data_IF_312358534034
#
_entry.id   IF_312358534034
#
_cell.length_a   1.000
_cell.length_b   1.000
_cell.length_c   1.000
_cell.angle_alpha   90.00
_cell.angle_beta   90.00
_cell.angle_gamma   90.00
#
_symmetry.space_group_name_H-M   'P 1'
#
loop_
_entity.id
_entity.type
_entity.pdbx_description
1 polymer ?
#
# COMPACT_ATOMS: atom_id res chain seq x y z
N UNK A 1 -4.20 -5.73 5.02
CA UNK A 1 -3.38 -4.49 4.69
C UNK A 1 -2.19 -4.48 6.01
N UNK A 2 -1.67 -4.18 5.63
CA UNK A 2 -0.33 -3.27 6.71
C UNK A 2 0.78 -2.73 5.68
N UNK A 3 1.70 -2.10 6.59
CA UNK A 3 2.97 -1.23 6.15
C UNK A 3 2.64 0.15 6.38
N UNK A 4 1.04 0.88 6.19
CA UNK A 4 0.57 2.24 6.18
C UNK A 4 1.35 2.98 7.29
N UNK A 5 1.15 2.74 8.19
CA UNK A 5 1.76 3.45 9.95
C UNK A 5 3.10 3.10 9.58
N UNK A 6 4.33 2.17 8.92
CA UNK A 6 5.72 2.14 8.44
C UNK A 6 6.42 3.25 7.51
N UNK A 7 5.50 3.73 6.58
CA UNK A 7 5.70 4.63 6.40
C UNK A 7 6.04 6.13 6.47
N UNK A 8 7.26 6.74 6.33
CA UNK A 8 7.54 7.84 6.84
C UNK A 8 8.88 7.48 8.43
N UNK A 9 8.49 6.53 8.74
CA UNK A 9 9.27 5.34 9.75
C UNK A 9 10.43 4.70 9.61
N UNK A 10 10.34 3.75 8.21
CA UNK A 10 11.01 2.42 7.39
C UNK A 10 11.27 3.58 6.12
N UNK A 11 12.37 2.48 5.97
CA UNK A 11 12.10 2.86 4.19
C UNK A 11 11.64 1.34 3.21
N UNK A 12 11.09 2.37 1.82
CA UNK A 12 9.71 1.13 0.91
C UNK A 12 10.02 0.09 1.49
N UNK A 13 11.73 -0.29 0.89
CA UNK A 13 12.31 -1.43 0.38
C UNK A 13 12.26 -2.77 1.99
N UNK A 14 12.33 -1.94 2.87
CA UNK A 14 12.55 -2.83 3.94
C UNK A 14 10.98 -2.91 4.38
N UNK A 15 10.14 -2.28 4.31
CA UNK A 15 8.34 -2.44 4.22
C UNK A 15 8.02 -3.58 3.42
N UNK A 16 8.32 -3.86 2.25
CA UNK A 16 8.48 -4.97 1.31
C UNK A 16 8.68 -5.63 1.90
N UNK A 17 10.25 -6.32 2.00
CA UNK A 17 10.99 -7.05 2.74
C UNK A 17 10.09 -7.90 3.49
N UNK A 18 9.45 -7.03 4.44
CA UNK A 18 8.93 -7.91 5.51
C UNK A 18 7.80 -8.25 5.49
N UNK A 19 6.78 -8.12 4.18
CA UNK A 19 5.44 -8.79 4.17
C UNK A 19 5.65 -10.35 3.59
N UNK A 20 6.99 -10.32 2.97
CA UNK A 20 6.99 -11.77 2.18
C UNK A 20 6.79 -13.25 3.56
N UNK A 21 7.56 -12.62 4.43
CA UNK A 21 7.88 -13.90 5.46
C UNK A 21 6.61 -13.88 6.28
N UNK A 22 5.67 -12.39 6.32
CA UNK A 22 4.22 -12.93 6.72
C UNK A 22 3.22 -13.37 5.60
N UNK A 23 3.36 -13.54 4.35
CA UNK A 23 2.67 -14.28 3.27
C UNK A 23 3.15 -15.83 3.44
N UNK A 24 4.36 -15.95 3.66
CA UNK A 24 4.78 -17.22 3.74
C UNK A 24 4.18 -17.94 4.95
N UNK A 25 4.45 -17.55 5.92
CA UNK A 25 3.79 -17.70 7.18
C UNK A 25 2.13 -18.37 6.87
N UNK A 26 1.60 -17.60 6.48
CA UNK A 26 0.03 -18.10 5.95
C UNK A 26 -0.12 -18.91 5.16
N UNK A 27 0.95 -19.34 4.31
CA UNK A 27 0.93 -20.33 3.62
C UNK A 27 1.33 -21.51 3.99
N UNK A 28 2.37 -21.78 4.90
CA UNK A 28 2.77 -22.29 5.62
C UNK A 28 1.24 -23.52 6.85
N UNK A 29 0.84 -22.38 7.15
CA UNK A 29 -0.42 -22.66 7.98
C UNK A 29 -1.35 -23.61 6.96
N UNK A 30 -1.72 -23.00 5.78
CA UNK A 30 -2.79 -23.40 4.42
C UNK A 30 -1.59 -23.66 2.98
N UNK A 31 -1.51 -24.62 2.80
CA UNK A 31 -0.62 -24.90 1.90
C UNK A 31 -1.86 -24.99 0.73
N UNK A 32 -2.59 -24.60 0.60
CA UNK A 32 -3.80 -24.33 -0.74
C UNK A 32 -4.20 -22.85 -0.67
N UNK A 33 -4.03 -22.02 0.07
CA UNK A 33 -4.45 -21.13 0.16
C UNK A 33 -3.89 -19.92 -0.92
N UNK A 34 -4.84 -19.05 -1.20
CA UNK A 34 -4.51 -17.85 -2.04
C UNK A 34 -4.15 -16.99 -1.04
N UNK A 35 -3.61 -16.23 -0.72
CA UNK A 35 -3.29 -15.00 0.11
C UNK A 35 -3.19 -13.64 -0.93
N UNK A 36 -4.12 -12.45 -0.23
CA UNK A 36 -4.15 -11.76 -0.95
C UNK A 36 -3.25 -10.41 -0.29
N UNK A 37 -2.46 -9.88 -0.91
CA UNK A 37 -2.01 -8.52 -0.08
C UNK A 37 -1.96 -6.94 -0.87
N UNK A 38 -3.39 -6.19 0.43
CA UNK A 38 -4.20 -5.82 -0.71
C UNK A 38 -3.02 -4.18 -0.06
N UNK A 39 -2.88 -3.37 -1.34
CA UNK A 39 -1.95 -2.19 -1.28
C UNK A 39 -2.29 -1.13 -0.25
N UNK A 40 -1.21 -0.34 -0.42
CA UNK A 40 -1.30 0.67 0.85
C UNK A 40 -1.86 2.38 0.26
N UNK A 41 -3.26 2.56 0.80
CA UNK A 41 -3.93 3.60 0.00
C UNK A 41 -3.54 4.80 0.08
N UNK A 42 -3.39 5.96 -0.91
CA UNK A 42 -2.97 6.93 -0.83
C UNK A 42 -3.16 7.56 0.68
N UNK A 43 -2.64 8.53 1.34
CA UNK A 43 -3.07 9.98 2.35
C UNK A 43 -3.51 10.60 1.59
N UNK A 44 -4.83 11.07 2.32
CA UNK A 44 -5.50 12.15 2.11
C UNK A 44 -5.10 13.71 3.18
N UNK A 45 -5.63 14.56 3.18
CA UNK A 45 -5.63 15.60 4.19
C UNK A 45 -6.26 15.40 5.43
N UNK A 46 -5.15 14.57 6.43
CA UNK A 46 -6.02 13.73 7.51
C UNK A 46 -7.17 14.61 8.63
N UNK A 47 -8.37 14.74 8.68
CA UNK A 47 -9.06 15.34 9.15
C UNK A 47 -9.29 15.33 10.73
N UNK A 48 -8.33 14.70 10.96
CA UNK A 48 -7.75 14.42 12.58
C UNK A 48 -6.83 14.96 13.20
N UNK A 49 -6.25 16.19 12.53
CA UNK A 49 -5.08 16.54 12.62
C UNK A 49 -4.32 17.86 11.57
N UNK A 50 -5.07 18.79 12.09
CA UNK A 50 -5.18 19.78 10.84
C UNK A 50 -3.64 20.59 10.41
N UNK A 51 -2.81 19.76 11.00
CA UNK A 51 -1.42 19.87 10.78
C UNK A 51 -0.43 19.29 9.76
N UNK A 52 -0.87 18.63 9.20
CA UNK A 52 -0.66 17.42 7.85
C UNK A 52 -0.39 18.76 6.72
N UNK A 53 1.07 19.34 6.11
CA UNK A 53 1.11 19.89 5.11
C UNK A 53 1.16 19.02 4.12
N UNK A 54 1.10 19.77 2.96
CA UNK A 54 1.03 19.07 1.11
C UNK A 54 2.31 18.69 0.95
N UNK A 55 3.25 19.20 1.47
CA UNK A 55 4.43 18.92 1.24
C UNK A 55 4.87 17.10 2.05
N UNK A 56 4.36 16.66 3.03
CA UNK A 56 4.28 15.82 4.25
C UNK A 56 3.32 14.69 3.13
N UNK A 57 1.82 15.20 2.89
CA UNK A 57 0.99 14.26 1.71
C UNK A 57 2.19 14.11 0.80
N UNK A 58 2.56 14.74 -0.24
CA UNK A 58 2.79 14.49 -1.30
C UNK A 58 3.98 12.99 -0.83
N UNK A 59 5.36 12.89 0.07
CA UNK A 59 6.53 13.01 0.09
C UNK A 59 5.70 11.29 0.81
N UNK A 60 4.84 11.38 1.72
CA UNK A 60 4.44 9.84 2.18
C UNK A 60 3.40 9.30 0.89
N UNK A 61 2.97 10.00 0.03
CA UNK A 61 2.15 8.93 -0.66
C UNK A 61 3.22 8.20 -1.98
N UNK A 62 4.20 9.31 -2.01
CA UNK A 62 4.87 8.96 -2.55
C UNK A 62 6.07 7.52 -2.60
N UNK A 63 6.01 7.61 -0.90
CA UNK A 63 6.44 6.29 -0.44
C UNK A 63 6.04 4.86 -0.40
N UNK A 64 4.59 5.45 0.13
CA UNK A 64 3.15 4.67 -0.39
C UNK A 64 3.31 4.08 -1.62
N UNK A 65 3.30 4.44 -2.92
CA UNK A 65 3.93 4.04 -4.07
C UNK A 65 4.82 3.25 -4.46
N UNK A 66 5.68 3.38 -4.19
CA UNK A 66 7.13 2.70 -3.91
C UNK A 66 6.82 1.35 -3.00
N UNK A 67 6.16 1.43 -1.63
CA UNK A 67 5.79 0.31 -1.45
C UNK A 67 4.98 -0.75 -1.57
N UNK A 68 3.56 -0.16 -2.45
CA UNK A 68 3.00 -0.74 -3.47
C UNK A 68 3.88 -1.81 -4.47
N UNK A 69 4.90 -0.90 -5.31
CA UNK A 69 6.04 -1.73 -6.08
C UNK A 69 6.67 -2.52 -5.61
N UNK A 70 6.92 -2.83 -4.43
CA UNK A 70 7.40 -4.10 -3.77
C UNK A 70 6.78 -5.17 -3.39
N UNK A 71 5.37 -4.77 -2.88
CA UNK A 71 4.16 -5.80 -2.62
C UNK A 71 4.33 -6.60 -4.39
N UNK A 72 4.32 -5.77 -5.45
CA UNK A 72 3.46 -6.15 -6.44
C UNK A 72 4.79 -7.26 -7.18
N UNK A 73 5.96 -6.68 -7.00
CA UNK A 73 7.10 -7.88 -7.23
C UNK A 73 7.28 -9.08 -6.25
N UNK A 74 6.35 -8.94 -4.97
CA UNK A 74 6.14 -10.26 -4.63
C UNK A 74 4.64 -11.46 -5.09
N UNK A 75 4.52 -10.63 -6.28
CA UNK A 75 3.12 -11.33 -7.14
C UNK A 75 3.45 -13.02 -7.55
N UNK A 76 2.98 -14.34 -7.45
CA UNK A 76 3.38 -15.20 -7.76
C UNK A 76 1.71 -16.33 -7.27
N UNK A 77 1.92 -17.22 -7.95
CA UNK A 77 0.65 -18.14 -8.10
C UNK A 77 -0.05 -18.34 -7.01
N UNK A 78 0.51 -18.53 -6.08
CA UNK A 78 -0.50 -18.33 -4.41
C UNK A 78 -0.47 -16.62 -3.48
N UNK A 79 0.64 -15.89 -4.31
CA UNK A 79 0.56 -14.63 -3.38
C UNK A 79 -0.13 -13.15 -4.51
N UNK A 80 -1.32 -12.92 -4.47
CA UNK A 80 -1.81 -11.69 -5.61
C UNK A 80 -2.10 -10.20 -4.73
N UNK A 81 -0.99 -9.59 -5.05
CA UNK A 81 -1.27 -8.09 -5.08
C UNK A 81 -3.04 -7.85 -5.36
N UNK A 82 -3.58 -6.98 -4.54
CA UNK A 82 -4.90 -6.12 -4.88
C UNK A 82 -4.83 -4.61 -5.02
N UNK A 83 -4.73 -3.86 -5.90
CA UNK A 83 -5.05 -2.94 -6.42
C UNK A 83 -6.61 -2.81 -6.01
N UNK A 84 -6.08 -1.52 -4.78
CA UNK A 84 -7.74 -0.56 -5.03
C UNK A 84 -8.13 0.35 -6.59
N UNK A 85 -8.95 -0.07 -6.69
CA UNK A 85 -9.91 0.63 -7.47
C UNK A 85 -9.64 2.57 -7.88
N UNK A 86 -8.68 2.96 -8.24
CA UNK A 86 -8.08 4.21 -7.92
C UNK A 86 -9.03 5.22 -6.89
N UNK A 87 -8.89 4.91 -5.89
CA UNK A 87 -9.15 6.01 -4.83
C UNK A 87 -7.85 6.45 -4.55
N UNK A 88 -8.04 7.49 -4.99
CA UNK A 88 -7.20 9.00 -5.06
C UNK A 88 -5.95 8.57 -5.81
N UNK A 89 -5.39 9.91 -6.83
CA UNK A 89 -4.33 10.03 -7.43
C UNK A 89 -3.40 10.55 -6.34
N UNK A 90 -2.15 10.46 -6.88
CA UNK A 90 -0.76 10.92 -6.09
C UNK A 90 -1.19 12.35 -5.15
N UNK A 91 -2.41 12.98 -5.22
CA UNK A 91 -2.75 14.14 -4.53
C UNK A 91 -3.60 13.83 -3.56
N UNK A 92 -3.93 12.57 -3.59
CA UNK A 92 -5.26 12.05 -2.54
C UNK A 92 -6.62 12.95 -3.00
N UNK A 93 -7.04 13.15 -4.17
CA UNK A 93 -8.14 13.54 -4.89
C UNK A 93 -8.81 12.27 -5.92
N UNK A 94 -9.66 12.12 -5.90
CA UNK A 94 -10.34 10.20 -6.57
C UNK A 94 -10.55 11.24 -7.78
N UNK A 95 -10.20 10.14 -8.80
CA UNK A 95 -9.81 10.48 -10.33
C UNK A 95 -11.47 11.13 -10.71
N UNK A 96 -11.57 11.83 -11.39
CA UNK A 96 -12.79 12.53 -11.77
C UNK A 96 -13.17 11.28 -12.95
N UNK A 97 -13.95 10.76 -12.35
CA UNK A 97 -14.74 9.91 -12.57
C UNK A 97 -16.01 10.46 -13.23
N UNK A 98 -16.45 11.03 -13.94
CA UNK A 98 -17.31 11.45 -14.98
C UNK A 98 -17.11 10.40 -15.79
N UNK A 99 -18.17 9.40 -15.44
CA UNK A 99 -18.40 7.82 -16.14
C UNK A 99 -19.00 8.77 -17.34
N UNK A 100 -18.43 8.92 -18.38
CA UNK A 100 -18.69 8.79 -20.00
C UNK A 100 -19.62 7.32 -20.67
#
# INVERSE_FOLDING_TARGET
MTGANDIGRKSPGDIGRAIEPLCRHVRDLSPSATVFVSHVLPRCENRFDGSLTQDFICRWNRDAEAVNQEIEALSCSWLQPVRHPRFYDLHGKQPNNKLK
#
